data_IF_382428204503
#
_entry.id   IF_382428204503
#
_cell.length_a   1.000
_cell.length_b   1.000
_cell.length_c   1.000
_cell.angle_alpha   90.00
_cell.angle_beta   90.00
_cell.angle_gamma   90.00
#
_symmetry.space_group_name_H-M   'P 1'
#
loop_
_entity.id
_entity.type
_entity.pdbx_description
1 polymer ?
#
# COMPACT_ATOMS: atom_id res chain seq x y z
N UNK A 1 -12.53 -24.74 -0.96
CA UNK A 1 -12.02 -23.28 0.22
C UNK A 1 -11.46 -22.26 -1.26
N UNK A 2 -12.05 -21.08 -1.05
CA UNK A 2 -11.61 -19.83 -1.66
C UNK A 2 -11.21 -19.06 -0.82
N UNK A 3 -10.03 -19.33 -1.24
CA UNK A 3 -8.62 -18.36 -0.68
C UNK A 3 -8.13 -16.92 -1.05
N UNK A 4 -8.76 -16.07 0.06
CA UNK A 4 -8.40 -14.41 -0.35
C UNK A 4 -7.44 -14.37 -0.22
N UNK A 5 -6.12 -15.18 -0.54
CA UNK A 5 -4.43 -14.52 -0.11
C UNK A 5 -4.18 -13.67 -1.30
N UNK A 6 -4.75 -13.96 -2.74
CA UNK A 6 -4.55 -13.81 -4.20
C UNK A 6 -6.04 -13.37 -4.72
N UNK A 7 -6.03 -12.08 -4.58
CA UNK A 7 -7.28 -11.72 -5.11
C UNK A 7 -7.50 -10.48 -6.13
N UNK A 8 -8.92 -10.27 -6.70
CA UNK A 8 -9.25 -8.94 -7.70
C UNK A 8 -10.13 -8.54 -7.47
N UNK A 9 -10.54 -7.17 -7.02
CA UNK A 9 -11.69 -6.85 -6.94
C UNK A 9 -11.97 -5.23 -7.88
N UNK A 10 -12.68 -5.75 -8.63
CA UNK A 10 -13.54 -4.34 -9.92
C UNK A 10 -13.94 -3.48 -9.01
N UNK A 11 -14.14 -2.09 -9.33
CA UNK A 11 -14.75 -0.87 -8.99
C UNK A 11 -14.80 -0.35 -10.29
N UNK A 12 -16.32 0.46 -10.11
CA UNK A 12 -16.53 1.54 -11.11
C UNK A 12 -17.03 2.86 -10.57
N UNK A 13 -16.13 3.96 -10.33
CA UNK A 13 -16.67 5.37 -10.10
C UNK A 13 -17.18 6.09 -11.17
N UNK A 14 -17.88 7.16 -11.05
CA UNK A 14 -18.34 8.06 -12.11
C UNK A 14 -17.34 9.11 -12.27
N UNK A 15 -16.14 9.34 -11.88
CA UNK A 15 -15.33 10.70 -11.16
C UNK A 15 -13.59 9.83 -11.46
N UNK A 16 -13.79 8.79 -11.02
CA UNK A 16 -11.93 7.44 -11.25
C UNK A 16 -12.18 6.61 -12.53
N UNK A 17 -13.10 6.78 -13.04
CA UNK A 17 -13.13 5.56 -13.84
C UNK A 17 -13.46 4.16 -13.08
N UNK A 18 -12.96 3.29 -13.96
CA UNK A 18 -12.49 1.58 -13.46
C UNK A 18 -11.25 1.35 -13.00
N UNK A 19 -11.44 1.07 -11.63
CA UNK A 19 -10.41 0.93 -10.43
C UNK A 19 -10.42 -0.82 -10.65
N UNK A 20 -9.24 -1.54 -10.76
CA UNK A 20 -8.70 -2.99 -10.23
C UNK A 20 -8.09 -2.93 -8.75
N UNK A 21 -8.41 -3.32 -7.63
CA UNK A 21 -7.67 -3.55 -6.96
C UNK A 21 -6.97 -5.05 -7.10
N UNK A 22 -5.86 -5.01 -6.79
CA UNK A 22 -5.43 -6.65 -7.03
C UNK A 22 -4.37 -7.04 -5.39
N UNK A 23 -4.79 -7.64 -4.88
CA UNK A 23 -4.29 -8.10 -3.21
C UNK A 23 -3.63 -9.37 -3.73
N UNK A 24 -1.93 -9.83 -3.22
CA UNK A 24 -1.27 -10.53 -3.06
C UNK A 24 -0.89 -10.71 -1.64
N UNK A 25 -0.49 -12.16 -1.71
CA UNK A 25 -0.21 -12.81 -0.15
C UNK A 25 1.31 -12.38 -0.06
N UNK A 26 1.64 -12.46 1.31
CA UNK A 26 2.83 -12.06 1.90
C UNK A 26 4.11 -12.69 1.05
N UNK A 27 4.73 -11.66 0.77
CA UNK A 27 6.13 -12.56 -0.30
C UNK A 27 6.04 -12.96 -1.53
N UNK A 28 5.00 -12.38 -2.18
CA UNK A 28 3.92 -13.30 -3.15
C UNK A 28 5.06 -14.14 -3.89
N UNK A 29 4.20 -15.17 -4.42
CA UNK A 29 5.12 -16.23 -5.06
C UNK A 29 5.50 -15.89 -6.55
N UNK A 30 6.54 -16.28 -7.09
CA UNK A 30 6.74 -15.96 -8.28
C UNK A 30 5.47 -15.67 -9.51
N UNK A 31 4.70 -16.68 -9.90
CA UNK A 31 3.42 -17.32 -10.20
C UNK A 31 2.31 -16.88 -10.04
N UNK A 32 2.38 -15.93 -8.62
CA UNK A 32 1.16 -14.91 -8.24
C UNK A 32 1.73 -13.62 -8.79
N UNK A 33 2.91 -12.93 -8.93
CA UNK A 33 3.56 -11.78 -10.04
C UNK A 33 3.09 -11.51 -11.00
N UNK A 34 3.38 -13.19 -11.61
CA UNK A 34 2.84 -13.47 -12.72
C UNK A 34 1.22 -13.19 -13.68
N UNK A 35 0.25 -13.94 -12.66
CA UNK A 35 -0.95 -13.53 -12.67
C UNK A 35 -1.28 -12.27 -12.90
N UNK A 36 -0.70 -11.50 -11.73
CA UNK A 36 -1.20 -10.11 -11.13
C UNK A 36 -1.22 -9.70 -12.18
N UNK A 37 0.16 -9.40 -13.02
CA UNK A 37 0.87 -8.73 -14.17
C UNK A 37 -0.24 -9.17 -15.68
N UNK A 38 -0.43 -10.24 -15.81
CA UNK A 38 -1.33 -10.88 -16.78
C UNK A 38 -2.92 -10.28 -16.85
N UNK A 39 -3.23 -10.31 -15.64
CA UNK A 39 -4.58 -9.63 -15.09
C UNK A 39 -4.12 -8.64 -15.47
N UNK A 40 -3.64 -7.63 -15.03
CA UNK A 40 -3.70 -6.53 -15.20
C UNK A 40 -3.67 -5.77 -16.85
N UNK A 41 -2.75 -6.51 -17.82
CA UNK A 41 -2.21 -6.50 -18.81
C UNK A 41 -3.93 -6.99 -19.56
N UNK A 42 -4.66 -7.99 -18.71
CA UNK A 42 -5.95 -8.91 -20.27
C UNK A 42 -6.57 -7.37 -20.42
N UNK A 43 -6.95 -8.08 -22.02
CA UNK A 43 -8.56 -6.98 -22.91
C UNK A 43 -9.43 -6.34 -21.34
N UNK A 44 -9.50 -7.07 -20.48
CA UNK A 44 -10.73 -6.65 -19.46
C UNK A 44 -10.14 -5.18 -18.75
N UNK A 45 -8.96 -5.61 -17.94
CA UNK A 45 -8.16 -4.71 -17.12
C UNK A 45 -7.51 -3.59 -17.76
N UNK A 46 -6.92 -3.71 -18.81
CA UNK A 46 -5.82 -2.60 -19.75
C UNK A 46 -6.09 -1.24 -19.42
N UNK A 47 -7.08 -1.14 -19.26
CA UNK A 47 -7.64 0.08 -19.21
C UNK A 47 -7.98 0.61 -17.92
N UNK A 48 -8.18 -0.23 -16.64
CA UNK A 48 -8.25 0.20 -15.13
C UNK A 48 -7.10 0.94 -14.53
N UNK A 49 -7.54 1.82 -13.59
CA UNK A 49 -6.14 1.74 -12.75
C UNK A 49 -6.29 1.11 -11.58
N UNK A 50 -4.93 0.44 -11.50
CA UNK A 50 -4.33 -0.84 -10.70
C UNK A 50 -4.02 -0.45 -9.34
N UNK A 51 -4.30 -0.76 -8.31
CA UNK A 51 -3.92 -0.18 -6.83
C UNK A 51 -3.30 -2.05 -6.84
N UNK A 52 -2.08 -2.10 -6.52
CA UNK A 52 -1.94 -3.15 -6.01
C UNK A 52 -1.56 -3.12 -4.57
N UNK A 53 -1.58 -4.23 -3.57
CA UNK A 53 -1.50 -4.57 -2.26
C UNK A 53 -0.60 -5.86 -2.08
N UNK A 54 0.03 -5.82 -0.96
CA UNK A 54 0.81 -6.50 -0.93
C UNK A 54 1.61 -6.66 0.75
N UNK A 55 1.78 -7.98 1.72
CA UNK A 55 2.03 -7.70 3.05
C UNK A 55 3.33 -6.97 2.99
N UNK A 56 4.40 -7.17 2.31
CA UNK A 56 6.24 -7.33 2.36
C UNK A 56 6.25 -6.57 1.32
N UNK A 57 6.59 -4.93 1.24
CA UNK A 57 7.20 -4.83 -0.36
C UNK A 57 8.36 -3.82 0.31
N UNK A 58 7.90 -2.36 0.80
CA UNK A 58 9.06 -1.47 1.59
C UNK A 58 9.19 -1.58 2.34
N UNK A 59 10.57 -1.26 3.47
CA UNK A 59 11.28 -1.12 4.63
C UNK A 59 10.50 0.33 5.03
N UNK A 60 10.19 0.25 6.33
CA UNK A 60 9.84 2.11 7.22
C UNK A 60 11.50 2.74 6.85
N UNK A 61 10.53 3.91 6.74
CA UNK A 61 11.37 5.11 6.40
C UNK A 61 12.15 5.37 5.11
N UNK A 62 12.65 4.17 4.91
CA UNK A 62 14.05 3.87 4.09
C UNK A 62 13.62 3.76 2.33
N UNK A 63 12.22 3.40 2.49
CA UNK A 63 11.48 3.41 1.56
C UNK A 63 11.70 2.05 0.39
N UNK A 64 13.39 1.28 0.79
CA UNK A 64 13.74 0.32 0.30
C UNK A 64 13.29 -0.94 0.06
N UNK A 65 13.47 -1.43 -0.63
CA UNK A 65 12.52 -2.80 -1.32
C UNK A 65 13.35 -3.89 -0.51
N UNK A 66 11.89 -4.90 0.15
CA UNK A 66 12.67 -5.72 0.95
C UNK A 66 13.26 -7.11 0.54
N UNK A 67 13.85 -7.54 0.94
CA UNK A 67 14.53 -9.14 0.80
C UNK A 67 13.49 -10.32 0.89
N UNK A 68 12.85 -9.99 1.64
CA UNK A 68 11.79 -11.41 2.08
C UNK A 68 13.25 -12.63 2.06
N UNK A 69 13.94 -12.84 1.92
CA UNK A 69 15.27 -13.90 1.96
C UNK A 69 14.99 -14.58 3.22
N UNK A 70 15.25 -14.30 4.20
CA UNK A 70 14.90 -14.70 5.45
C UNK A 70 13.93 -15.40 6.11
N UNK A 71 12.72 -15.71 5.57
CA UNK A 71 11.43 -16.45 6.62
C UNK A 71 11.61 -17.61 5.04
N UNK A 72 10.48 -18.52 5.80
CA UNK A 72 11.43 -19.41 5.83
C UNK A 72 10.08 -19.92 4.12
N UNK A 73 9.09 -19.20 4.20
CA UNK A 73 8.43 -19.38 2.77
C UNK A 73 8.77 -19.29 1.34
N UNK A 74 8.27 -20.83 1.43
CA UNK A 74 8.98 -20.72 -0.49
C UNK A 74 7.91 -21.36 -1.42
N UNK A 75 8.06 -21.26 -2.86
CA UNK A 75 8.69 -20.08 -3.10
C UNK A 75 8.00 -18.79 -3.12
N UNK A 76 9.30 -17.56 -2.82
CA UNK A 76 8.58 -16.35 -2.50
C UNK A 76 9.26 -15.58 -3.37
N UNK A 77 9.56 -14.05 -3.42
CA UNK A 77 9.71 -12.84 -3.72
C UNK A 77 10.40 -11.98 -2.84
N UNK A 78 11.09 -11.13 -3.36
CA UNK A 78 11.55 -10.03 -2.75
C UNK A 78 10.51 -8.97 -2.89
N UNK A 79 10.72 -7.51 -2.31
CA UNK A 79 9.98 -6.34 -2.79
C UNK A 79 10.10 -5.70 -4.30
N UNK A 80 11.55 -6.18 -4.29
CA UNK A 80 12.22 -5.62 -5.87
C UNK A 80 11.84 -6.12 -7.13
N UNK A 81 11.83 -7.45 -6.66
CA UNK A 81 10.97 -8.73 -7.83
C UNK A 81 9.39 -8.55 -7.85
N UNK A 82 8.74 -7.94 -7.02
CA UNK A 82 7.41 -7.10 -6.62
C UNK A 82 7.50 -5.73 -7.95
N UNK A 83 8.55 -5.26 -7.78
CA UNK A 83 8.88 -3.66 -8.93
C UNK A 83 8.61 -4.39 -9.90
N UNK A 84 9.90 -4.98 -9.95
CA UNK A 84 10.77 -5.54 -11.70
C UNK A 84 9.95 -6.30 -12.47
N UNK A 85 9.12 -7.22 -11.62
CA UNK A 85 8.25 -8.23 -12.62
C UNK A 85 7.17 -8.19 -12.76
N UNK A 86 6.51 -7.37 -11.98
CA UNK A 86 4.83 -7.05 -11.77
C UNK A 86 4.42 -5.32 -12.19
N UNK A 87 5.06 -4.34 -11.15
CA UNK A 87 4.51 -3.21 -11.33
C UNK A 87 4.99 -2.09 -12.34
N UNK A 88 6.80 -2.46 -12.15
CA UNK A 88 6.79 -1.44 -12.99
C UNK A 88 6.68 -1.31 -14.93
N UNK A 89 6.97 -2.73 -15.05
CA UNK A 89 6.11 -3.44 -16.05
C UNK A 89 4.93 -2.99 -16.65
N UNK A 90 4.16 -2.44 -15.49
CA UNK A 90 2.99 -2.68 -15.74
C UNK A 90 1.79 -1.42 -15.97
N UNK A 91 1.53 -0.54 -17.22
CA UNK A 91 1.62 0.76 -17.70
C UNK A 91 0.32 1.61 -16.53
N UNK A 92 -0.70 0.33 -16.32
CA UNK A 92 -2.06 1.11 -15.56
C UNK A 92 -1.97 0.68 -14.27
N UNK A 93 -0.41 0.03 -13.48
CA UNK A 93 -0.52 0.07 -11.76
C UNK A 93 0.45 1.62 -11.33
N UNK A 94 -1.03 2.02 -10.94
CA UNK A 94 -0.98 4.05 -9.96
C UNK A 94 -0.39 3.74 -8.91
N UNK A 95 -0.68 2.60 -7.80
CA UNK A 95 -0.90 3.24 -6.35
C UNK A 95 -0.08 1.36 -6.11
N UNK A 96 0.77 1.43 -5.21
CA UNK A 96 1.31 -0.14 -4.14
C UNK A 96 0.85 0.21 -2.78
N UNK A 97 0.10 -0.26 -2.10
CA UNK A 97 0.08 -0.65 -0.72
C UNK A 97 0.88 -1.69 0.11
N UNK A 98 1.41 -1.15 0.83
CA UNK A 98 2.11 -2.37 1.90
C UNK A 98 1.91 -2.05 3.07
N UNK A 99 2.86 -3.50 4.41
CA UNK A 99 2.80 -3.37 5.61
C UNK A 99 4.31 -3.70 5.60
N UNK A 100 3.74 -4.66 7.23
CA UNK A 100 4.96 -5.48 7.66
C UNK A 100 5.64 -4.77 8.13
N UNK A 101 6.57 -3.84 7.90
CA UNK A 101 8.01 -3.42 8.21
C UNK A 101 7.83 -2.26 9.25
N UNK A 102 8.14 -2.42 10.42
CA UNK A 102 8.33 -1.39 11.39
C UNK A 102 9.46 -1.55 12.28
N UNK A 103 10.01 -0.73 13.46
CA UNK A 103 10.85 -0.86 14.03
C UNK A 103 10.51 0.01 15.32
N UNK A 104 10.23 -0.59 16.99
CA UNK A 104 9.82 0.22 18.03
C UNK A 104 10.94 1.63 17.79
N UNK A 105 10.14 2.77 17.86
CA UNK A 105 10.65 3.95 17.61
C UNK A 105 9.25 4.87 17.64
N UNK A 106 9.96 6.18 16.64
CA UNK A 106 8.80 7.16 16.30
C UNK A 106 7.80 6.48 15.51
N UNK A 107 6.81 7.46 15.19
CA UNK A 107 5.47 6.92 14.05
C UNK A 107 6.73 6.98 12.94
N UNK A 108 7.49 7.34 11.90
CA UNK A 108 7.94 7.03 10.75
C UNK A 108 8.60 5.82 10.88
N UNK A 109 9.21 5.47 12.15
CA UNK A 109 9.34 3.86 12.31
C UNK A 109 8.59 2.87 11.49
N UNK A 110 7.23 3.19 11.39
CA UNK A 110 6.12 2.56 10.66
C UNK A 110 5.33 2.94 9.37
N UNK A 111 6.14 4.01 8.68
CA UNK A 111 5.31 4.39 7.37
C UNK A 111 6.68 4.52 6.54
N UNK A 112 6.16 4.34 5.05
CA UNK A 112 7.84 4.51 4.12
C UNK A 112 6.68 5.02 3.02
N UNK A 113 7.37 6.35 2.34
CA UNK A 113 6.91 6.78 0.83
C UNK A 113 7.83 7.19 0.11
N UNK A 114 7.26 6.78 -1.26
CA UNK A 114 7.82 6.66 -2.80
C UNK A 114 7.17 6.88 -3.71
N UNK A 115 8.04 7.91 -4.66
CA UNK A 115 7.47 7.95 -5.94
C UNK A 115 8.62 7.43 -6.91
N UNK A 116 8.45 6.27 -7.55
CA UNK A 116 9.57 5.64 -9.10
C UNK A 116 8.64 6.01 -10.05
N UNK A 117 9.06 6.18 -11.95
CA UNK A 117 8.51 5.92 -12.59
C UNK A 117 8.20 4.10 -13.52
N UNK A 118 7.01 4.08 -13.82
CA UNK A 118 7.71 2.77 -14.51
C UNK A 118 7.90 2.72 -15.89
N UNK A 119 8.03 1.68 -16.69
CA UNK A 119 8.65 1.45 -17.75
C UNK A 119 8.02 2.49 -18.64
N UNK A 120 6.40 2.65 -18.97
CA UNK A 120 5.85 3.75 -19.49
C UNK A 120 5.88 5.34 -19.06
N UNK A 121 7.05 5.17 -18.26
CA UNK A 121 7.48 6.49 -17.88
C UNK A 121 6.07 7.02 -16.72
N UNK A 122 5.20 6.60 -16.72
CA UNK A 122 4.21 7.18 -15.39
C UNK A 122 4.62 6.81 -14.13
N UNK A 123 4.18 8.00 -13.07
CA UNK A 123 4.10 7.99 -11.87
C UNK A 123 3.34 6.44 -10.94
N UNK A 124 4.42 5.69 -10.19
CA UNK A 124 3.82 5.28 -9.22
C UNK A 124 3.94 5.32 -7.86
N UNK A 125 2.76 5.36 -7.22
CA UNK A 125 3.12 6.04 -5.78
C UNK A 125 2.90 4.85 -4.96
N UNK A 126 4.17 4.65 -3.96
CA UNK A 126 4.22 3.34 -3.32
C UNK A 126 4.35 3.75 -1.51
N UNK A 127 3.37 3.21 -0.67
CA UNK A 127 3.30 3.61 0.48
C UNK A 127 3.24 2.34 1.20
N UNK A 128 4.03 2.49 2.42
CA UNK A 128 4.30 1.11 3.13
C UNK A 128 3.25 2.10 4.65
N UNK A 129 2.36 1.56 5.36
CA UNK A 129 1.81 1.79 6.68
C UNK A 129 1.69 0.63 7.35
N UNK A 130 2.49 0.54 8.08
CA UNK A 130 2.28 -0.97 9.45
C UNK A 130 2.38 -0.06 10.71
N UNK A 131 1.67 0.22 11.26
CA UNK A 131 1.29 1.15 12.60
C UNK A 131 1.17 -0.02 14.03
N UNK A 132 1.58 -1.46 13.85
CA UNK A 132 1.25 -2.41 14.68
C UNK A 132 2.27 -2.53 16.18
N UNK A 133 3.15 -1.59 16.25
CA UNK A 133 4.33 -0.94 17.12
C UNK A 133 4.27 -0.09 17.85
N UNK A 134 3.36 0.90 17.32
CA UNK A 134 3.24 1.86 18.23
C UNK A 134 2.38 1.78 19.22
N UNK A 135 2.11 2.64 20.31
CA UNK A 135 1.62 2.39 21.61
C UNK A 135 2.40 1.49 22.70
N UNK A 136 3.44 1.06 22.81
CA UNK A 136 4.36 0.33 23.39
C UNK A 136 4.84 -0.70 22.86
N UNK A 137 5.61 -0.39 21.28
CA UNK A 137 6.40 -1.72 21.05
C UNK A 137 5.46 -3.03 20.78
N UNK A 138 6.41 -3.79 20.51
CA UNK A 138 5.93 -5.36 19.96
C UNK A 138 4.71 -6.06 20.53
N UNK A 139 4.68 -5.80 22.31
CA UNK A 139 4.02 -6.21 23.25
C UNK A 139 3.05 -5.02 23.52
N UNK A 140 3.34 -3.67 22.81
CA UNK A 140 2.43 -2.75 22.91
C UNK A 140 0.71 -3.04 22.89
N UNK A 141 -0.17 -1.47 23.03
CA UNK A 141 -1.61 -1.74 22.75
C UNK A 141 -2.11 -1.98 21.13
N UNK A 142 -1.15 -2.45 20.29
CA UNK A 142 -1.99 -2.58 18.95
C UNK A 142 -1.26 -1.54 17.94
N UNK A 143 -0.69 -0.47 18.58
CA UNK A 143 -0.65 0.83 17.18
C UNK A 143 -1.55 1.43 17.56
N UNK A 144 -2.21 1.98 18.46
CA UNK A 144 -2.91 3.47 19.29
C UNK A 144 -3.95 3.14 18.06
N UNK A 145 -4.20 2.19 17.57
CA UNK A 145 -5.73 2.45 16.39
C UNK A 145 -5.04 3.36 15.55
N UNK A 146 -4.04 3.52 15.29
CA UNK A 146 -3.70 4.48 13.58
C UNK A 146 -4.73 3.92 12.49
N UNK A 147 -5.41 4.65 11.57
CA UNK A 147 -5.90 4.61 10.07
C UNK A 147 -5.39 4.78 9.21
N UNK A 148 -4.89 4.31 7.79
CA UNK A 148 -4.38 5.69 6.74
C UNK A 148 -5.60 5.54 6.13
N UNK A 149 -6.19 6.48 5.84
CA UNK A 149 -7.48 6.93 4.96
C UNK A 149 -6.80 7.71 3.58
N UNK A 150 -7.45 7.19 2.47
CA UNK A 150 -7.16 7.21 1.53
C UNK A 150 -8.59 8.16 0.98
N UNK A 151 -8.71 9.66 0.70
CA UNK A 151 -9.21 9.96 0.28
C UNK A 151 -9.74 10.25 -1.34
N UNK A 152 -10.23 9.27 -2.14
CA UNK A 152 -10.40 9.57 -3.31
C UNK A 152 -11.11 10.90 -4.24
N UNK A 153 -10.24 12.37 -4.48
CA UNK A 153 -11.27 13.17 -4.74
C UNK A 153 -11.95 13.50 -5.77
N UNK A 154 -12.98 14.41 -6.54
CA UNK A 154 -14.25 14.38 -7.17
C UNK A 154 -13.60 14.60 -8.59
N UNK A 155 -12.13 15.18 -8.97
CA UNK A 155 -11.38 15.26 -9.49
C UNK A 155 -10.63 14.80 -10.75
N UNK A 156 -10.84 12.90 -10.10
CA UNK A 156 -10.77 11.78 -10.78
C UNK A 156 -9.29 11.82 -10.86
N UNK A 157 -8.67 12.45 -10.49
CA UNK A 157 -6.83 12.22 -9.95
C UNK A 157 -6.21 12.76 -8.76
N UNK A 158 -6.36 13.42 -7.91
CA UNK A 158 -6.15 13.70 -6.68
C UNK A 158 -6.51 12.60 -5.36
N UNK A 159 -5.69 11.92 -4.43
CA UNK A 159 -6.01 10.81 -3.67
C UNK A 159 -5.32 11.98 -2.27
N UNK A 160 -6.29 12.39 -1.29
CA UNK A 160 -5.68 12.58 -0.23
C UNK A 160 -5.48 11.80 1.08
N UNK A 161 -4.21 11.65 1.47
CA UNK A 161 -3.45 11.06 2.44
C UNK A 161 -4.04 11.44 3.78
N UNK A 162 -4.41 11.06 4.51
CA UNK A 162 -4.56 11.54 6.01
C UNK A 162 -4.37 10.01 6.98
N UNK A 163 -3.94 10.47 7.96
CA UNK A 163 -3.64 9.52 9.23
C UNK A 163 -4.88 10.13 10.34
N UNK A 164 -5.07 9.08 10.95
CA UNK A 164 -6.19 9.20 11.74
C UNK A 164 -6.50 8.38 13.20
N UNK A 165 -7.02 7.96 14.16
CA UNK A 165 -6.93 7.14 15.15
C UNK A 165 -8.29 7.29 16.09
N UNK A 166 -9.16 6.28 15.54
CA UNK A 166 -10.48 6.38 16.34
C UNK A 166 -10.12 6.06 17.94
N UNK A 167 -9.15 5.32 18.36
CA UNK A 167 -9.00 5.59 19.83
C UNK A 167 -8.93 6.59 20.65
N UNK A 168 -8.42 7.84 19.76
CA UNK A 168 -8.38 8.79 19.88
C UNK A 168 -9.48 9.95 19.87
N UNK A 169 -9.92 9.63 18.72
CA UNK A 169 -11.15 10.67 18.40
C UNK A 169 -12.37 10.49 18.77
N UNK A 170 -12.53 9.19 19.55
CA UNK A 170 -13.64 8.45 20.69
C UNK A 170 -14.43 9.66 21.47
N UNK A 171 -13.13 10.06 21.90
CA UNK A 171 -13.22 10.74 23.90
C UNK A 171 -13.21 12.41 23.31
N UNK A 172 -13.97 12.98 23.66
CA UNK A 172 -13.60 14.62 23.95
C UNK A 172 -12.40 14.86 24.37
N UNK A 173 -11.84 14.34 24.99
CA UNK A 173 -10.12 14.59 26.23
C UNK A 173 -9.26 14.47 24.97
N UNK A 174 -9.73 13.57 24.30
CA UNK A 174 -8.00 13.41 23.41
C UNK A 174 -8.59 13.37 21.84
N UNK A 175 -9.93 13.25 21.30
CA UNK A 175 -9.99 13.85 19.89
C UNK A 175 -8.99 15.01 19.39
N UNK A 176 -8.60 16.09 20.19
CA UNK A 176 -7.64 16.90 19.29
C UNK A 176 -6.17 16.45 19.11
N UNK A 177 -6.29 15.06 19.61
CA UNK A 177 -4.58 13.95 19.39
C UNK A 177 -5.14 13.20 18.05
N UNK A 178 -6.92 13.17 17.82
CA UNK A 178 -7.18 12.10 16.87
C UNK A 178 -6.33 12.02 15.10
N UNK A 179 -5.95 13.22 15.00
CA UNK A 179 -5.48 13.34 13.64
C UNK A 179 -3.80 14.06 13.87
N UNK A 180 -3.05 13.18 13.20
CA UNK A 180 -1.69 13.43 12.53
C UNK A 180 -1.24 14.34 11.51
N UNK A 181 -0.62 15.10 11.46
CA UNK A 181 -0.33 16.57 10.76
C UNK A 181 0.77 16.55 10.20
N UNK A 182 1.91 16.09 10.03
CA UNK A 182 3.04 15.65 9.94
C UNK A 182 2.88 15.48 8.19
N UNK A 183 4.36 15.71 7.38
CA UNK A 183 4.43 15.42 5.70
C UNK A 183 3.93 14.45 5.61
N UNK A 184 4.66 13.22 6.62
CA UNK A 184 4.19 11.67 6.43
C UNK A 184 2.66 10.86 6.59
N UNK A 185 1.63 12.36 6.96
CA UNK A 185 0.46 11.69 7.76
C UNK A 185 -0.25 12.51 6.93
N UNK A 186 -0.01 13.50 6.29
CA UNK A 186 -1.15 14.07 5.55
C UNK A 186 -0.28 14.79 4.26
N UNK A 187 -0.61 13.80 3.10
CA UNK A 187 0.07 14.73 1.68
C UNK A 187 -1.33 14.12 0.75
N UNK A 188 -1.01 14.93 -0.97
CA UNK A 188 -1.71 14.69 -1.72
C UNK A 188 -1.11 13.61 -2.70
N UNK A 189 -1.40 12.75 -3.01
CA UNK A 189 -0.96 11.98 -4.55
C UNK A 189 -1.89 12.43 -5.65
N UNK A 190 -1.20 12.53 -6.94
CA UNK A 190 -1.61 13.13 -7.92
C UNK A 190 -1.70 11.57 -9.18
N UNK A 191 -2.88 10.83 -9.47
CA UNK A 191 -2.41 9.87 -10.41
C UNK A 191 -2.76 9.85 -11.73
N UNK A 192 -1.68 9.75 -12.58
CA UNK A 192 -2.05 10.26 -13.96
C UNK A 192 -2.80 9.46 -14.75
#
# INVERSE_FOLDING_TARGET
DISMENAAFEFHDRNWGDILVITTEFAPRPEVLEWARNLAASEKYIGHKVIAMTHSYLKHRTAEYTDNSRYKVRPQTSGKDFWDKFVSVTPNVVLVVCGHTGRPGGFEDSVAYRVDKNEAGRNVHQMMFNVQILGGGWEGNGGDGWLRILELMPDGKTVKVKTYSPLFGISPSTKHLAHRTEAYDQFDMTID
#
